data_IF_522402224839
#
_entry.id   IF_522402224839
#
_cell.length_a   1.000
_cell.length_b   1.000
_cell.length_c   1.000
_cell.angle_alpha   90.00
_cell.angle_beta   90.00
_cell.angle_gamma   90.00
#
_symmetry.space_group_name_H-M   'P 1'
#
loop_
_entity.id
_entity.type
_entity.pdbx_description
1 polymer ?
#
# COMPACT_ATOMS: atom_id res chain seq x y z
N UNK A 1 7.27 -6.06 1.22
CA UNK A 1 6.46 -4.82 2.14
C UNK A 1 5.60 -5.44 3.63
N UNK A 2 4.62 -6.81 3.17
CA UNK A 2 3.80 -7.27 4.19
C UNK A 2 4.83 -8.42 4.96
N UNK A 3 6.13 -8.99 4.78
CA UNK A 3 7.40 -9.29 5.30
C UNK A 3 8.29 -8.43 6.19
N UNK A 4 8.76 -7.18 5.45
CA UNK A 4 9.24 -6.16 6.42
C UNK A 4 8.42 -5.22 7.56
N UNK A 5 7.34 -5.15 7.55
CA UNK A 5 5.99 -4.94 8.06
C UNK A 5 5.87 -5.95 9.57
N UNK A 6 6.30 -7.01 9.34
CA UNK A 6 6.60 -8.42 9.79
C UNK A 6 7.36 -8.05 11.12
N UNK A 7 8.59 -7.76 10.07
CA UNK A 7 10.10 -7.66 10.85
C UNK A 7 9.80 -6.21 11.94
N UNK A 8 8.83 -5.04 11.74
CA UNK A 8 9.22 -4.14 12.35
C UNK A 8 8.17 -4.22 13.95
N UNK A 9 7.82 -5.72 13.86
CA UNK A 9 6.38 -5.84 15.12
C UNK A 9 7.79 -6.13 15.81
N UNK A 10 6.82 -6.37 17.49
CA UNK A 10 7.64 -6.74 18.68
C UNK A 10 7.82 -8.22 18.39
N UNK A 11 8.19 -8.72 19.50
CA UNK A 11 8.81 -10.34 19.28
C UNK A 11 7.41 -10.92 19.81
N UNK A 12 6.59 -10.92 20.63
CA UNK A 12 5.69 -10.61 20.70
C UNK A 12 4.31 -11.11 19.88
N UNK A 13 4.17 -10.17 19.20
CA UNK A 13 2.91 -9.83 18.05
C UNK A 13 3.65 -10.23 17.04
N UNK A 14 5.21 -10.08 16.15
CA UNK A 14 5.10 -11.65 16.00
C UNK A 14 4.76 -12.79 16.08
N UNK A 15 5.14 -13.25 16.91
CA UNK A 15 4.99 -14.63 17.75
C UNK A 15 3.45 -15.11 17.41
N UNK A 16 2.48 -14.13 18.13
CA UNK A 16 1.02 -14.35 18.48
C UNK A 16 0.27 -13.82 16.75
N UNK A 17 1.02 -13.23 15.66
CA UNK A 17 0.74 -13.47 14.36
C UNK A 17 1.15 -14.86 13.80
N UNK A 18 2.14 -15.72 14.08
CA UNK A 18 2.85 -16.48 13.31
C UNK A 18 1.39 -17.89 14.38
N UNK A 19 1.40 -18.09 15.65
CA UNK A 19 0.86 -18.61 16.67
C UNK A 19 -0.79 -18.69 15.56
N UNK A 20 -1.38 -17.29 15.40
CA UNK A 20 -2.68 -17.60 14.37
C UNK A 20 -2.55 -17.94 13.36
N UNK A 21 -1.26 -17.53 12.18
CA UNK A 21 -1.35 -18.35 11.14
C UNK A 21 -1.23 -20.25 11.14
N UNK A 22 -0.79 -20.55 12.29
CA UNK A 22 -0.74 -22.15 12.92
C UNK A 22 -2.37 -22.40 12.71
N UNK A 23 -3.00 -21.60 13.64
CA UNK A 23 -4.38 -22.25 14.28
C UNK A 23 -4.90 -22.33 12.67
N UNK A 24 -5.18 -21.49 11.69
CA UNK A 24 -5.66 -21.17 10.71
C UNK A 24 -5.30 -22.51 9.19
N UNK A 25 -3.90 -22.85 9.83
CA UNK A 25 -3.79 -24.30 9.29
C UNK A 25 -4.29 -26.01 9.74
N UNK A 26 -4.52 -25.68 10.72
CA UNK A 26 -5.04 -26.77 11.62
C UNK A 26 -6.68 -26.55 11.89
N UNK A 27 -7.63 -27.49 11.63
CA UNK A 27 -8.48 -27.58 12.19
C UNK A 27 -9.23 -27.92 13.89
N UNK A 28 -8.07 -28.39 14.34
CA UNK A 28 -7.93 -29.37 15.21
C UNK A 28 -7.29 -28.90 16.25
N UNK A 29 -7.43 -29.34 17.70
CA UNK A 29 -6.65 -28.72 18.74
C UNK A 29 -4.61 -29.22 18.49
N UNK A 30 -3.82 -28.26 18.82
CA UNK A 30 -2.66 -28.27 18.70
C UNK A 30 -1.92 -27.78 20.49
N UNK A 31 -1.18 -29.22 20.20
CA UNK A 31 -0.09 -29.04 21.64
C UNK A 31 1.12 -27.90 21.35
N UNK A 32 1.31 -27.91 22.74
CA UNK A 32 2.09 -26.72 22.81
C UNK A 32 3.37 -27.08 22.66
N UNK A 33 3.83 -28.30 22.48
CA UNK A 33 5.03 -28.74 21.78
C UNK A 33 4.96 -28.72 20.22
N UNK A 34 3.72 -29.11 19.51
CA UNK A 34 3.95 -28.88 18.31
C UNK A 34 4.14 -27.70 17.78
N UNK A 35 3.53 -26.44 18.94
CA UNK A 35 3.47 -25.09 18.41
C UNK A 35 5.04 -24.73 18.99
N UNK A 36 6.47 -25.10 19.54
CA UNK A 36 6.87 -24.86 20.37
C UNK A 36 7.82 -25.54 19.00
N UNK A 37 7.94 -26.64 18.46
CA UNK A 37 8.59 -27.28 17.22
C UNK A 37 8.58 -26.23 16.51
N UNK A 38 7.18 -25.61 15.53
CA UNK A 38 7.12 -25.06 14.02
C UNK A 38 8.02 -23.60 14.56
N UNK A 39 7.36 -23.54 15.85
CA UNK A 39 7.68 -21.78 15.86
C UNK A 39 9.49 -21.53 16.42
N UNK A 40 9.76 -22.63 16.33
CA UNK A 40 11.36 -22.83 17.05
C UNK A 40 11.85 -21.64 18.29
N UNK A 41 10.55 -21.88 19.62
CA UNK A 41 10.49 -21.66 20.38
C UNK A 41 10.04 -22.62 21.96
N UNK A 42 11.03 -22.22 22.94
CA UNK A 42 10.62 -23.12 24.22
C UNK A 42 9.40 -23.37 24.28
N UNK A 43 8.92 -24.45 25.03
CA UNK A 43 7.82 -24.64 25.52
C UNK A 43 6.83 -23.78 26.87
N UNK A 44 7.81 -22.84 27.51
CA UNK A 44 7.98 -22.33 28.62
C UNK A 44 7.38 -20.75 27.52
N UNK A 45 7.99 -20.80 26.75
CA UNK A 45 8.05 -19.19 26.14
C UNK A 45 6.53 -19.32 24.91
N UNK A 46 5.93 -20.63 24.74
CA UNK A 46 4.94 -21.14 23.96
C UNK A 46 3.73 -20.75 24.60
N UNK A 47 3.47 -21.02 25.96
CA UNK A 47 2.89 -20.75 26.86
C UNK A 47 2.40 -19.40 27.04
N UNK A 48 3.61 -18.85 27.82
CA UNK A 48 3.37 -17.22 27.60
C UNK A 48 3.01 -16.39 26.83
N UNK A 49 3.31 -17.19 25.49
CA UNK A 49 2.86 -16.01 23.81
C UNK A 49 0.91 -16.80 23.72
N UNK A 50 0.82 -18.27 24.23
CA UNK A 50 -0.30 -18.25 24.22
C UNK A 50 -1.57 -17.38 25.42
N UNK A 51 -0.80 -17.29 26.53
CA UNK A 51 -1.62 -16.49 27.23
C UNK A 51 -1.74 -14.91 26.87
N UNK A 52 -0.73 -14.51 26.71
CA UNK A 52 -0.57 -13.00 25.83
C UNK A 52 -1.89 -12.96 24.88
N UNK A 53 -1.89 -14.18 23.73
CA UNK A 53 -2.27 -13.97 22.52
C UNK A 53 -4.12 -13.72 23.30
N UNK A 54 -4.50 -14.55 24.37
CA UNK A 54 -5.71 -14.72 25.07
C UNK A 54 -6.03 -13.65 25.17
N UNK A 55 -5.28 -12.48 25.97
CA UNK A 55 -5.39 -11.15 26.72
C UNK A 55 -5.49 -10.33 25.64
N UNK A 56 -4.71 -10.48 24.27
CA UNK A 56 -5.11 -9.94 23.32
C UNK A 56 -6.74 -10.16 22.49
N UNK A 57 -7.08 -10.95 22.54
CA UNK A 57 -8.70 -11.33 21.85
C UNK A 57 -9.55 -11.38 23.02
N UNK A 58 -9.27 -10.94 24.03
CA UNK A 58 -10.41 -10.99 25.10
C UNK A 58 -10.37 -8.99 25.05
N UNK A 59 -9.53 -8.42 24.66
CA UNK A 59 -9.12 -6.77 24.57
C UNK A 59 -10.01 -6.52 23.01
N UNK A 60 -9.69 -7.53 21.65
CA UNK A 60 -10.37 -7.54 20.70
C UNK A 60 -11.62 -7.41 20.74
N UNK A 61 -12.39 -8.61 21.30
CA UNK A 61 -13.73 -8.77 21.09
C UNK A 61 -14.72 -7.91 22.01
N UNK A 62 -13.66 -7.61 23.43
CA UNK A 62 -14.59 -5.91 24.07
C UNK A 62 -14.09 -5.39 23.16
N UNK A 63 -13.29 -4.65 22.51
CA UNK A 63 -13.62 -3.56 22.00
C UNK A 63 -14.07 -3.47 20.27
N UNK A 64 -14.29 -4.72 19.44
CA UNK A 64 -14.76 -4.32 18.05
C UNK A 64 -15.67 -5.36 17.97
N UNK A 65 -16.77 -5.73 19.40
CA UNK A 65 -18.33 -6.24 19.79
C UNK A 65 -18.14 -7.86 18.81
N UNK A 66 -16.86 -8.48 18.85
CA UNK A 66 -16.86 -9.52 18.20
C UNK A 66 -16.31 -10.89 19.17
N UNK A 67 -16.34 -12.41 18.72
CA UNK A 67 -16.62 -13.69 19.81
C UNK A 67 -15.22 -14.58 18.94
N UNK A 68 -14.26 -14.05 19.04
CA UNK A 68 -13.30 -15.23 18.74
C UNK A 68 -13.04 -15.98 19.84
N UNK A 69 -13.01 -16.81 20.07
CA UNK A 69 -12.95 -18.03 21.22
C UNK A 69 -11.62 -18.88 21.14
N UNK A 70 -10.51 -18.65 21.99
CA UNK A 70 -9.39 -19.79 22.49
C UNK A 70 -9.58 -20.74 23.38
N UNK A 71 -9.51 -22.05 23.43
CA UNK A 71 -10.23 -23.24 24.29
C UNK A 71 -8.49 -23.23 24.80
N UNK A 72 -8.60 -23.66 25.51
CA UNK A 72 -7.29 -24.03 26.10
C UNK A 72 -7.98 -25.46 26.94
N UNK A 73 -7.58 -27.13 26.94
CA UNK A 73 -7.21 -28.18 27.51
C UNK A 73 -6.32 -28.63 27.94
N UNK A 74 -6.34 -29.01 29.18
CA UNK A 74 -5.14 -29.48 30.36
C UNK A 74 -5.04 -30.93 29.03
N UNK A 75 -3.70 -31.30 28.19
CA UNK A 75 -3.19 -32.43 27.52
C UNK A 75 -3.73 -32.73 26.26
N UNK A 76 -4.58 -31.53 25.60
CA UNK A 76 -5.07 -31.42 24.16
C UNK A 76 -4.18 -30.60 23.85
N UNK A 77 -4.26 -29.09 24.31
CA UNK A 77 -3.81 -28.42 23.74
C UNK A 77 -4.64 -26.69 23.49
N UNK A 78 -4.17 -26.81 22.55
CA UNK A 78 -5.27 -24.80 22.40
C UNK A 78 -5.77 -25.53 21.12
N UNK A 79 -7.08 -24.94 20.81
CA UNK A 79 -8.35 -24.86 20.07
C UNK A 79 -8.66 -23.51 19.79
N UNK A 80 -8.24 -23.02 18.31
CA UNK A 80 -9.14 -21.84 17.52
C UNK A 80 -10.42 -21.83 17.07
N UNK A 81 -11.87 -21.10 17.54
CA UNK A 81 -12.53 -20.69 16.62
C UNK A 81 -12.82 -19.58 16.43
N UNK A 82 -13.04 -19.43 14.85
CA UNK A 82 -13.54 -18.02 14.44
C UNK A 82 -13.55 -17.94 13.17
N UNK A 83 -14.28 -17.29 12.35
CA UNK A 83 -14.69 -16.71 10.92
C UNK A 83 -13.10 -16.40 10.15
N UNK A 84 -13.20 -17.07 9.13
CA UNK A 84 -12.18 -16.15 8.44
C UNK A 84 -12.14 -15.02 8.26
N UNK A 85 -13.00 -13.70 8.00
CA UNK A 85 -13.31 -12.81 8.61
C UNK A 85 -12.21 -11.73 9.33
N UNK A 86 -12.92 -12.25 10.92
CA UNK A 86 -12.11 -12.05 12.19
C UNK A 86 -11.15 -12.19 12.72
N UNK A 87 -10.09 -13.26 11.65
CA UNK A 87 -8.46 -13.26 12.06
C UNK A 87 -8.07 -12.61 11.43
N UNK A 88 -7.88 -11.98 9.82
CA UNK A 88 -7.63 -10.90 9.66
C UNK A 88 -8.03 -9.88 10.14
N UNK A 89 -9.31 -9.55 10.39
CA UNK A 89 -9.27 -8.14 11.54
C UNK A 89 -8.11 -8.61 12.45
N UNK A 90 -8.72 -9.23 13.60
CA UNK A 90 -8.05 -9.72 14.93
C UNK A 90 -5.77 -8.87 14.17
N UNK A 91 -5.47 -9.93 13.03
CA UNK A 91 -4.14 -9.78 13.06
C UNK A 91 -4.09 -8.46 12.92
N UNK A 92 -5.18 -7.78 11.77
CA UNK A 92 -4.52 -6.28 11.94
C UNK A 92 -4.88 -5.19 12.90
N UNK A 93 -5.42 -5.91 14.08
CA UNK A 93 -5.53 -4.93 14.93
C UNK A 93 -4.06 -5.36 16.10
N UNK A 94 -3.71 -6.47 16.07
CA UNK A 94 -2.15 -6.74 17.35
C UNK A 94 -0.85 -5.50 15.88
N UNK A 95 -1.33 -5.57 14.60
CA UNK A 95 -0.67 -4.91 14.13
C UNK A 95 -0.77 -3.38 14.03
N UNK A 96 -1.52 -3.19 14.30
CA UNK A 96 -1.70 -1.14 14.16
C UNK A 96 -1.78 -0.87 15.52
N UNK A 97 -1.43 -1.98 16.92
CA UNK A 97 -1.82 -1.38 18.32
C UNK A 97 -0.45 -1.99 18.66
N UNK A 98 0.97 -2.66 17.94
CA UNK A 98 2.38 -2.28 18.15
C UNK A 98 2.91 -0.75 18.03
N UNK A 99 3.46 -0.98 19.01
CA UNK A 99 4.06 0.43 19.09
C UNK A 99 4.96 1.30 17.92
N UNK A 100 5.90 0.38 16.79
CA UNK A 100 6.14 0.90 15.95
C UNK A 100 5.60 1.21 14.89
N UNK A 101 4.95 -0.10 14.31
CA UNK A 101 3.50 0.21 13.17
C UNK A 101 2.51 1.36 13.54
N UNK A 102 2.45 1.76 14.92
CA UNK A 102 1.50 2.55 14.97
C UNK A 102 1.59 3.74 14.94
N UNK A 103 3.36 4.76 15.27
CA UNK A 103 3.55 5.75 14.66
C UNK A 103 4.32 5.39 13.33
N UNK A 104 3.96 4.45 12.64
CA UNK A 104 4.33 4.55 10.98
C UNK A 104 3.28 4.48 10.25
N UNK A 105 2.01 4.03 11.13
CA UNK A 105 0.48 4.29 10.31
C UNK A 105 0.12 5.75 10.53
N UNK A 106 0.40 6.09 12.22
CA UNK A 106 -0.08 7.54 12.05
C UNK A 106 0.99 8.67 11.15
N UNK A 107 2.23 8.40 10.64
CA UNK A 107 2.91 9.40 10.04
C UNK A 107 2.20 9.39 8.41
N UNK A 108 1.77 7.87 8.43
CA UNK A 108 1.11 7.64 6.98
C UNK A 108 -0.14 8.48 6.94
N UNK A 109 -0.76 8.31 8.03
CA UNK A 109 -2.27 9.09 7.87
C UNK A 109 -1.84 10.82 8.40
N UNK A 110 -1.17 11.15 8.73
CA UNK A 110 -1.32 12.65 8.92
C UNK A 110 -1.68 12.75 10.61
N UNK A 111 -2.01 11.83 11.68
CA UNK A 111 -2.03 12.01 12.94
C UNK A 111 -1.45 12.27 13.59
N UNK A 112 -0.13 12.49 12.96
CA UNK A 112 1.15 12.90 13.95
C UNK A 112 0.96 14.73 14.62
N UNK A 113 1.59 14.53 15.37
CA UNK A 113 1.79 16.56 16.00
C UNK A 113 3.31 16.05 16.17
N UNK A 114 3.85 17.43 16.82
CA UNK A 114 5.16 17.20 17.07
C UNK A 114 5.25 16.14 18.56
N UNK A 115 6.67 15.87 18.09
CA UNK A 115 6.85 14.76 19.23
C UNK A 115 6.73 14.84 20.73
N UNK A 116 6.51 16.14 21.00
CA UNK A 116 6.29 16.20 22.23
C UNK A 116 4.56 15.94 22.69
N UNK A 117 3.89 16.57 21.89
CA UNK A 117 2.65 16.46 21.39
C UNK A 117 1.70 14.92 21.54
N UNK A 118 2.71 14.38 20.51
CA UNK A 118 1.90 13.17 20.28
C UNK A 118 2.68 12.30 21.46
N UNK A 119 3.70 12.24 22.02
CA UNK A 119 4.17 11.46 23.70
C UNK A 119 2.78 11.38 24.52
N UNK A 120 2.63 12.86 24.62
CA UNK A 120 1.63 13.11 25.83
C UNK A 120 0.31 12.60 25.07
N UNK A 121 -0.55 12.66 23.97
CA UNK A 121 -1.64 12.22 23.52
C UNK A 121 -1.83 10.88 23.55
N UNK A 122 -0.68 9.71 23.10
CA UNK A 122 -0.28 8.56 22.87
C UNK A 122 0.10 7.92 24.11
N UNK A 123 0.30 8.53 25.09
CA UNK A 123 0.99 7.78 26.46
C UNK A 123 2.50 7.18 26.19
N UNK A 124 2.91 7.24 25.57
CA UNK A 124 4.04 6.90 24.70
C UNK A 124 5.56 7.46 25.29
N UNK A 125 6.33 7.00 25.57
CA UNK A 125 7.69 7.84 26.06
C UNK A 125 8.57 8.93 24.69
N UNK A 126 8.80 9.68 24.56
CA UNK A 126 9.51 10.49 23.81
C UNK A 126 11.09 9.41 23.15
N UNK A 127 11.49 8.80 24.06
CA UNK A 127 12.54 8.05 23.70
C UNK A 127 12.27 6.43 22.95
N UNK A 128 10.60 5.98 23.49
CA UNK A 128 10.17 5.21 22.65
C UNK A 128 9.97 5.36 21.31
N UNK A 129 9.04 6.94 21.30
CA UNK A 129 9.05 7.31 19.87
C UNK A 129 10.32 7.48 18.69
N UNK A 130 11.05 7.81 19.46
CA UNK A 130 12.74 7.81 18.93
C UNK A 130 12.86 6.71 18.57
N UNK A 131 12.65 5.46 19.68
CA UNK A 131 12.99 3.99 18.79
C UNK A 131 12.71 3.11 17.62
N UNK A 132 11.40 3.69 17.32
CA UNK A 132 10.21 3.27 16.86
C UNK A 132 10.55 3.58 15.67
N UNK A 133 11.23 4.87 15.32
CA UNK A 133 11.39 5.77 14.07
C UNK A 133 12.60 5.04 13.63
N UNK A 134 14.00 4.56 14.64
CA UNK A 134 14.94 4.17 14.21
C UNK A 134 14.67 2.62 13.40
N UNK A 135 13.86 2.10 14.17
CA UNK A 135 13.24 0.94 13.13
C UNK A 135 12.65 0.91 12.54
N UNK A 136 11.72 1.76 11.84
CA UNK A 136 11.15 1.96 10.68
C UNK A 136 12.12 2.76 9.64
N UNK A 137 13.39 3.31 9.98
CA UNK A 137 14.40 4.17 9.27
C UNK A 137 15.13 2.97 7.79
N UNK A 138 15.13 1.94 8.23
CA UNK A 138 15.60 0.94 6.99
C UNK A 138 14.56 0.73 5.81
N UNK A 139 13.23 0.96 6.18
CA UNK A 139 11.97 0.55 5.74
C UNK A 139 11.76 1.57 4.42
N UNK A 140 12.50 2.93 5.22
CA UNK A 140 12.35 4.97 4.37
C UNK A 140 13.34 4.80 3.07
N UNK A 141 14.25 4.03 4.14
CA UNK A 141 15.61 4.51 2.92
C UNK A 141 15.31 3.98 1.71
N UNK A 142 14.53 2.63 1.71
CA UNK A 142 14.80 2.30 -0.41
C UNK A 142 13.80 3.04 -0.71
N UNK A 143 13.14 4.50 0.06
CA UNK A 143 12.03 4.88 -1.10
C UNK A 143 13.02 6.33 -0.96
N UNK A 144 14.14 6.72 -0.60
CA UNK A 144 14.54 8.02 -0.27
C UNK A 144 14.04 8.66 0.77
N UNK A 145 13.27 7.88 2.00
CA UNK A 145 12.29 9.11 2.55
C UNK A 145 13.14 8.83 3.95
N UNK A 146 13.03 10.40 4.79
CA UNK A 146 13.63 9.85 6.50
C UNK A 146 12.01 10.58 6.87
N UNK A 147 12.32 11.08 8.34
CA UNK A 147 11.25 11.53 8.76
C UNK A 147 12.23 12.56 9.95
N UNK A 148 11.45 13.92 10.00
CA UNK A 148 12.15 14.70 10.70
C UNK A 148 11.55 14.27 12.39
N UNK A 149 11.97 14.31 13.12
CA UNK A 149 11.72 13.27 14.07
C UNK A 149 11.11 14.69 15.56
N UNK A 150 11.42 15.52 15.01
CA UNK A 150 10.47 16.74 16.10
C UNK A 150 9.09 17.21 15.75
N UNK A 151 9.01 17.04 14.33
CA UNK A 151 7.89 17.44 13.75
C UNK A 151 6.58 16.34 13.82
N UNK A 152 7.24 14.99 13.69
CA UNK A 152 6.81 13.82 12.76
C UNK A 152 5.94 13.72 11.62
N UNK A 153 7.14 13.60 10.51
CA UNK A 153 6.36 14.10 9.13
C UNK A 153 7.58 13.35 8.55
N UNK A 154 7.13 12.95 7.20
CA UNK A 154 8.02 12.56 6.83
C UNK A 154 8.53 13.69 5.63
N UNK A 155 10.00 13.33 5.27
CA UNK A 155 10.53 14.23 4.55
C UNK A 155 11.69 13.41 3.05
N UNK A 156 11.62 13.99 1.84
CA UNK A 156 11.75 13.51 0.72
C UNK A 156 10.78 14.30 -0.33
N UNK A 157 10.94 13.58 -1.86
CA UNK A 157 10.10 13.42 -2.51
C UNK A 157 8.82 13.21 -2.60
N UNK A 158 8.11 14.31 -2.47
CA UNK A 158 6.26 14.04 -2.44
C UNK A 158 5.95 12.82 -3.10
N UNK A 159 6.61 12.32 -4.28
CA UNK A 159 5.85 11.40 -4.74
C UNK A 159 6.64 10.04 -4.45
N UNK A 160 7.51 10.09 -4.32
CA UNK A 160 7.97 8.61 -3.02
C UNK A 160 7.34 8.54 -1.91
N UNK A 161 7.00 9.37 -1.05
CA UNK A 161 6.67 9.62 0.04
C UNK A 161 4.79 9.09 -0.77
N UNK A 162 3.96 9.57 -1.41
CA UNK A 162 2.75 8.96 -1.51
C UNK A 162 2.93 7.49 -2.23
N UNK A 163 3.95 7.18 -2.56
CA UNK A 163 3.96 5.93 -3.19
C UNK A 163 4.45 4.93 -2.21
N UNK A 164 5.39 5.28 -0.92
CA UNK A 164 5.35 4.82 0.29
C UNK A 164 4.04 4.84 1.53
N UNK A 165 3.56 5.39 0.97
CA UNK A 165 1.89 5.46 1.87
C UNK A 165 1.14 4.29 1.58
N UNK A 166 0.90 4.65 0.30
CA UNK A 166 0.03 3.80 -0.83
C UNK A 166 0.62 2.02 -0.79
N UNK A 167 1.74 2.07 -0.23
CA UNK A 167 2.33 0.43 -0.19
C UNK A 167 2.11 -0.20 0.90
N UNK A 168 2.44 1.00 2.16
CA UNK A 168 1.61 0.64 3.47
C UNK A 168 0.40 0.51 4.16
N UNK A 169 -0.22 1.14 3.57
CA UNK A 169 -2.22 1.18 3.43
C UNK A 169 -2.35 0.30 3.07
N UNK A 170 -2.22 -0.02 1.73
CA UNK A 170 -2.82 -0.91 1.04
C UNK A 170 -2.31 -2.18 1.51
N UNK A 171 -0.96 -2.91 1.80
CA UNK A 171 -0.42 -3.53 2.41
C UNK A 171 -1.41 -4.33 3.80
N UNK A 172 -2.25 -2.80 4.57
CA UNK A 172 -2.49 -3.43 6.15
C UNK A 172 -3.83 -3.46 5.20
N UNK A 173 -4.57 -2.57 5.18
CA UNK A 173 -6.31 -2.30 5.18
C UNK A 173 -6.67 -2.48 3.37
N UNK A 174 -6.29 -3.73 2.86
CA UNK A 174 -7.16 -3.56 1.71
C UNK A 174 -8.11 -4.68 1.76
N UNK A 175 -7.84 -5.33 2.51
CA UNK A 175 -9.11 -5.81 3.38
C UNK A 175 -10.10 -5.95 4.47
N UNK A 176 -9.76 -4.90 4.68
CA UNK A 176 -10.03 -4.20 6.06
C UNK A 176 -11.09 -2.86 6.13
N UNK A 177 -11.64 -1.91 6.84
CA UNK A 177 -12.02 -0.86 7.08
C UNK A 177 -11.20 0.44 6.35
N UNK A 178 -11.82 1.37 5.99
CA UNK A 178 -11.48 2.56 5.63
C UNK A 178 -10.60 3.45 6.38
N UNK A 179 -9.20 3.47 6.37
CA UNK A 179 -8.48 4.22 7.19
C UNK A 179 -8.39 5.73 7.40
N UNK A 180 -8.98 5.95 6.31
CA UNK A 180 -8.95 7.68 6.61
C UNK A 180 -10.37 8.50 7.14
N UNK A 181 -10.05 8.53 7.73
CA UNK A 181 -11.39 9.50 8.54
C UNK A 181 -11.92 11.00 8.19
N UNK A 182 -11.32 11.54 7.88
CA UNK A 182 -11.55 12.88 7.08
C UNK A 182 -11.60 12.93 5.90
N UNK A 183 -11.70 11.51 4.73
CA UNK A 183 -12.19 11.50 3.62
C UNK A 183 -13.02 10.48 3.35
N UNK A 184 -14.49 11.10 2.52
CA UNK A 184 -15.37 10.25 2.37
C UNK A 184 -15.08 9.23 1.33
N UNK A 185 -15.41 7.97 1.72
CA UNK A 185 -14.80 7.17 0.93
C UNK A 185 -15.68 6.47 -0.22
N UNK A 186 -17.28 6.92 -0.06
CA UNK A 186 -17.85 6.66 -0.89
C UNK A 186 -18.19 7.47 -2.34
N UNK A 187 -17.68 8.78 -1.82
CA UNK A 187 -17.54 10.30 -2.68
C UNK A 187 -16.25 9.47 -3.58
N UNK A 188 -15.15 9.20 -3.19
CA UNK A 188 -14.05 8.55 -4.57
C UNK A 188 -14.62 7.79 -5.17
N UNK A 189 -15.20 6.86 -4.57
CA UNK A 189 -15.83 6.16 -5.67
C UNK A 189 -17.00 6.49 -6.77
N UNK A 190 -17.81 7.37 -6.43
CA UNK A 190 -18.49 7.96 -7.17
C UNK A 190 -17.84 8.21 -8.16
N UNK A 191 -16.64 8.88 -8.04
CA UNK A 191 -15.77 10.29 -8.67
C UNK A 191 -15.12 8.92 -10.01
N UNK A 192 -14.28 7.87 -9.18
CA UNK A 192 -13.91 6.62 -10.02
C UNK A 192 -14.87 6.94 -11.24
N UNK A 193 -16.03 5.67 -10.64
CA UNK A 193 -17.24 5.05 -11.57
C UNK A 193 -17.21 6.55 -12.68
N UNK A 194 -17.41 7.68 -12.34
CA UNK A 194 -17.68 8.83 -13.01
C UNK A 194 -16.42 9.07 -14.51
N UNK A 195 -15.02 8.51 -13.99
CA UNK A 195 -14.01 8.33 -14.81
C UNK A 195 -13.89 7.14 -15.72
N UNK A 196 -14.27 6.23 -15.07
CA UNK A 196 -14.50 4.74 -15.90
C UNK A 196 -15.29 5.09 -16.93
N UNK A 197 -16.83 5.74 -16.92
CA UNK A 197 -17.85 5.89 -18.11
C UNK A 197 -17.43 6.53 -18.33
N UNK A 198 -16.59 7.75 -18.64
CA UNK A 198 -16.05 8.71 -19.35
C UNK A 198 -15.09 8.14 -20.24
N UNK A 199 -14.17 7.34 -19.98
CA UNK A 199 -13.08 6.45 -20.15
C UNK A 199 -13.52 5.73 -21.14
N UNK A 200 -14.59 4.80 -21.45
CA UNK A 200 -15.06 3.67 -21.98
C UNK A 200 -14.59 2.28 -21.00
N UNK A 201 -13.99 2.61 -19.96
CA UNK A 201 -13.68 1.56 -19.16
C UNK A 201 -14.09 0.28 -18.26
N UNK A 202 -14.08 -0.47 -17.63
CA UNK A 202 -14.18 -1.14 -16.51
C UNK A 202 -13.24 -1.54 -15.28
N UNK A 203 -13.74 -1.22 -14.79
CA UNK A 203 -12.59 -1.64 -13.31
C UNK A 203 -13.46 -2.70 -12.23
N UNK A 204 -12.40 -3.15 -12.15
CA UNK A 204 -13.19 -4.32 -10.96
C UNK A 204 -13.11 -3.57 -9.59
N UNK A 205 -13.84 -3.75 -8.35
CA UNK A 205 -14.06 -3.34 -6.86
C UNK A 205 -12.38 -3.41 -6.64
N UNK A 206 -11.70 -3.81 -6.69
CA UNK A 206 -10.19 -3.75 -6.58
C UNK A 206 -9.35 -2.52 -7.18
N UNK A 207 -9.84 -2.79 -8.54
CA UNK A 207 -9.21 -1.69 -9.15
C UNK A 207 -9.64 -0.13 -8.43
N UNK A 208 -11.15 -0.22 -8.08
CA UNK A 208 -11.59 0.65 -7.61
C UNK A 208 -11.47 1.44 -6.33
N UNK A 209 -10.84 0.39 -5.03
CA UNK A 209 -10.31 0.45 -4.09
C UNK A 209 -9.09 0.77 -3.95
N UNK A 210 -8.21 0.40 -5.15
CA UNK A 210 -6.51 1.37 -4.83
C UNK A 210 -6.77 2.30 -5.75
N UNK A 211 -7.33 2.77 -6.47
CA UNK A 211 -7.47 4.03 -6.75
C UNK A 211 -8.06 5.12 -5.74
N UNK A 212 -8.92 4.24 -4.77
CA UNK A 212 -9.70 5.48 -3.89
C UNK A 212 -9.04 5.96 -2.90
N UNK A 213 -7.92 4.59 -2.81
CA UNK A 213 -6.62 4.92 -1.24
C UNK A 213 -5.89 5.90 -2.03
N UNK A 214 -5.04 5.83 -3.34
CA UNK A 214 -4.02 6.11 -4.15
C UNK A 214 -5.10 7.86 -4.02
N UNK A 215 -6.34 8.00 -4.39
CA UNK A 215 -6.83 9.72 -3.92
C UNK A 215 -6.52 9.99 -2.91
N UNK A 216 -7.61 9.78 -1.79
CA UNK A 216 -7.43 10.01 -0.39
C UNK A 216 -6.20 10.40 0.23
N UNK A 217 -4.40 9.76 -0.56
CA UNK A 217 -3.66 9.41 -0.53
C UNK A 217 -3.12 11.18 -0.69
N UNK A 218 -3.32 11.56 -1.81
CA UNK A 218 -3.13 12.72 -2.71
C UNK A 218 -3.73 13.99 -2.57
N UNK A 219 -5.22 13.78 -1.48
CA UNK A 219 -6.34 14.54 -0.79
C UNK A 219 -5.41 14.72 0.57
N UNK A 220 -5.18 13.94 1.53
CA UNK A 220 -5.03 14.39 2.49
C UNK A 220 -2.86 15.45 2.81
N UNK A 221 -2.42 14.43 1.57
CA UNK A 221 -1.42 15.51 1.51
C UNK A 221 -1.32 16.79 1.11
N UNK A 222 -2.01 16.74 -0.07
CA UNK A 222 -2.66 18.29 -0.49
C UNK A 222 -3.26 19.01 0.07
N UNK A 223 -3.97 18.98 1.44
CA UNK A 223 -4.79 19.44 2.44
C UNK A 223 -3.59 20.15 2.82
N UNK A 224 -2.65 19.52 3.63
CA UNK A 224 -1.52 19.86 4.33
C UNK A 224 -0.74 20.73 3.96
N UNK A 225 -0.86 20.97 2.44
CA UNK A 225 0.29 22.15 1.42
C UNK A 225 1.33 21.01 0.97
N UNK A 226 1.14 19.23 0.72
CA UNK A 226 2.50 18.75 0.81
C UNK A 226 2.20 18.35 -1.00
N UNK A 227 3.01 19.31 -1.69
CA UNK A 227 2.57 19.46 -2.92
C UNK A 227 3.31 18.42 -3.95
N UNK A 228 3.25 17.72 -4.42
CA UNK A 228 4.34 17.62 -5.81
C UNK A 228 4.58 18.23 -6.44
N UNK A 229 6.00 18.29 -6.45
CA UNK A 229 7.31 19.19 -7.52
C UNK A 229 6.72 19.37 -8.89
N UNK A 230 7.10 20.24 -9.53
CA UNK A 230 7.35 20.58 -10.88
C UNK A 230 8.38 19.95 -11.60
N UNK A 231 8.29 18.54 -11.74
CA UNK A 231 8.86 17.38 -13.01
C UNK A 231 8.81 17.50 -14.37
N UNK A 232 10.16 18.29 -15.16
CA UNK A 232 10.06 18.30 -16.01
C UNK A 232 9.89 17.00 -17.18
N UNK A 233 10.62 16.40 -16.21
CA UNK A 233 10.73 14.81 -16.77
C UNK A 233 9.35 14.06 -17.20
N UNK A 234 8.28 14.84 -16.39
CA UNK A 234 6.72 14.30 -16.47
C UNK A 234 5.84 14.69 -17.84
N UNK A 235 6.68 15.61 -18.54
CA UNK A 235 5.94 15.60 -19.90
C UNK A 235 6.54 14.63 -20.51
N UNK A 236 7.61 14.05 -20.51
CA UNK A 236 7.86 12.66 -21.71
C UNK A 236 7.01 11.36 -21.68
N UNK A 237 6.18 11.71 -20.44
CA UNK A 237 5.56 10.31 -19.65
C UNK A 237 3.86 10.78 -20.23
N UNK A 238 3.31 11.61 -19.99
CA UNK A 238 2.46 12.10 -20.35
C UNK A 238 2.02 13.70 -20.77
N UNK A 239 0.94 13.40 -21.78
CA UNK A 239 1.00 14.55 -22.80
C UNK A 239 0.10 15.28 -22.13
N UNK A 240 -0.04 16.37 -21.15
CA UNK A 240 -0.91 16.96 -20.33
C UNK A 240 -1.58 18.51 -21.48
N UNK A 241 -1.30 18.47 -22.82
CA UNK A 241 -1.87 19.70 -23.43
C UNK A 241 -3.10 18.93 -24.28
N UNK A 242 -2.45 17.46 -24.64
CA UNK A 242 -3.71 17.03 -25.12
C UNK A 242 -4.83 16.24 -24.04
N UNK A 243 -4.48 16.11 -22.79
CA UNK A 243 -5.54 15.85 -21.58
C UNK A 243 -6.07 17.09 -21.50
N UNK A 244 -5.43 18.25 -21.27
CA UNK A 244 -6.26 19.34 -21.01
C UNK A 244 -7.48 19.64 -22.35
N UNK A 245 -7.39 19.40 -23.42
CA UNK A 245 -8.47 19.05 -24.50
C UNK A 245 -9.37 17.93 -24.19
N UNK A 246 -8.79 16.76 -23.97
CA UNK A 246 -9.60 15.78 -24.35
C UNK A 246 -9.94 15.04 -22.13
N UNK A 247 -9.71 15.42 -21.94
CA UNK A 247 -10.05 15.00 -20.32
C UNK A 247 -10.40 15.95 -19.38
N UNK A 248 -11.45 16.88 -20.35
CA UNK A 248 -12.20 18.06 -18.80
C UNK A 248 -12.60 17.05 -17.96
N UNK A 249 -12.83 16.07 -17.98
CA UNK A 249 -13.82 15.26 -16.79
C UNK A 249 -12.91 14.83 -15.59
N UNK A 250 -11.63 14.56 -15.71
CA UNK A 250 -10.63 14.33 -15.15
C UNK A 250 -10.45 15.89 -14.19
N UNK A 251 -10.07 16.40 -14.99
CA UNK A 251 -9.90 17.89 -14.45
C UNK A 251 -10.50 19.23 -13.69
N UNK A 252 -11.98 18.51 -14.13
CA UNK A 252 -13.08 18.72 -13.22
C UNK A 252 -13.55 17.98 -12.13
N UNK A 253 -12.76 16.54 -12.10
CA UNK A 253 -13.16 15.67 -10.98
C UNK A 253 -12.30 16.24 -10.16
N UNK A 254 -10.92 16.87 -10.18
CA UNK A 254 -9.85 16.71 -9.32
C UNK A 254 -10.16 18.58 -9.21
N UNK A 255 -10.78 19.27 -9.74
CA UNK A 255 -10.84 20.21 -9.08
C UNK A 255 -11.69 20.44 -7.95
N UNK A 256 -12.70 19.77 -8.20
CA UNK A 256 -14.11 19.11 -6.98
C UNK A 256 -13.39 18.84 -5.77
N UNK A 257 -12.00 18.68 -5.70
CA UNK A 257 -11.57 18.19 -4.52
C UNK A 257 -10.58 19.36 -4.28
N UNK A 258 -10.23 20.53 -4.94
CA UNK A 258 -9.44 21.63 -4.73
C UNK A 258 -8.06 21.19 -5.56
N UNK A 259 -7.92 20.07 -5.92
CA UNK A 259 -6.65 19.55 -6.69
C UNK A 259 -6.45 20.45 -7.94
N UNK A 260 -5.38 21.71 -8.42
CA UNK A 260 -5.51 22.83 -9.17
C UNK A 260 -3.91 22.81 -9.88
N UNK A 261 -3.43 22.22 -8.98
CA UNK A 261 -1.95 22.04 -9.45
C UNK A 261 -1.69 21.44 -10.45
N UNK A 262 -1.26 21.64 -11.99
CA UNK A 262 -0.82 20.66 -13.11
C UNK A 262 0.13 19.63 -12.70
N UNK A 263 1.58 19.98 -12.02
CA UNK A 263 2.28 18.52 -11.42
C UNK A 263 1.19 17.73 -10.63
N UNK A 264 0.54 17.89 -9.36
CA UNK A 264 -0.74 17.20 -8.84
C UNK A 264 -1.20 16.39 -9.71
N UNK A 265 -2.08 16.64 -10.45
CA UNK A 265 -2.59 16.13 -11.63
C UNK A 265 -2.13 15.48 -12.99
N UNK A 266 -0.92 15.66 -13.34
CA UNK A 266 0.02 14.80 -14.10
C UNK A 266 0.80 13.35 -13.07
N UNK A 267 0.97 13.62 -11.78
CA UNK A 267 1.45 12.46 -10.93
C UNK A 267 0.43 11.74 -10.73
N UNK A 268 -1.22 12.09 -11.05
CA UNK A 268 -2.07 11.00 -10.85
C UNK A 268 -2.31 10.19 -11.95
N UNK A 269 -2.49 11.24 -12.97
CA UNK A 269 -2.68 10.63 -14.39
C UNK A 269 -1.46 9.48 -14.63
N UNK A 270 -0.04 9.52 -13.92
CA UNK A 270 1.26 8.99 -14.45
C UNK A 270 0.86 7.12 -13.32
N UNK A 271 0.30 7.66 -12.29
CA UNK A 271 -0.10 6.67 -11.73
C UNK A 271 -1.37 5.92 -12.54
N UNK A 272 -2.19 6.02 -13.14
CA UNK A 272 -3.09 5.61 -13.59
C UNK A 272 -2.25 5.17 -14.72
N UNK A 273 -1.68 5.53 -15.61
CA UNK A 273 -0.85 5.32 -17.61
C UNK A 273 0.13 3.61 -16.34
N UNK A 274 0.64 3.44 -15.02
CA UNK A 274 1.18 2.44 -14.52
C UNK A 274 0.06 1.64 -14.99
N UNK A 275 -0.81 0.89 -14.38
CA UNK A 275 -2.11 0.43 -14.15
C UNK A 275 -2.91 -0.33 -15.64
N UNK A 276 -1.94 -1.38 -15.64
CA UNK A 276 -2.46 -2.45 -16.88
C UNK A 276 -4.05 -2.31 -17.73
N UNK A 277 -4.90 -2.01 -16.85
CA UNK A 277 -6.37 -1.85 -16.69
C UNK A 277 -6.56 -0.43 -18.06
N UNK A 278 -6.15 0.22 -17.77
CA UNK A 278 -6.08 1.55 -18.48
C UNK A 278 -6.28 1.32 -20.02
N UNK A 279 -4.89 0.31 -20.10
CA UNK A 279 -4.55 -0.16 -21.86
C UNK A 279 -6.01 -1.19 -22.64
N UNK A 280 -6.98 -1.48 -21.73
CA UNK A 280 -8.23 -2.01 -22.41
C UNK A 280 -9.33 -1.08 -23.13
N UNK A 281 -8.70 0.11 -22.73
CA UNK A 281 -9.68 1.28 -24.53
C UNK A 281 -8.47 1.43 -25.05
N UNK A 282 -9.24 0.73 -26.08
CA UNK A 282 -8.23 1.41 -27.25
C UNK A 282 -7.90 2.92 -27.68
N UNK A 283 -8.82 3.32 -27.49
CA UNK A 283 -8.39 5.07 -27.54
C UNK A 283 -7.26 5.09 -26.28
N UNK A 284 -7.24 5.07 -25.48
CA UNK A 284 -6.27 5.60 -24.26
C UNK A 284 -4.78 5.10 -24.73
N UNK A 285 -4.90 3.38 -24.88
CA UNK A 285 -3.92 2.77 -25.41
C UNK A 285 -2.97 3.47 -26.97
N UNK A 286 -3.88 3.68 -27.53
CA UNK A 286 -3.05 4.07 -28.93
C UNK A 286 -2.73 5.40 -28.63
N UNK A 287 -3.39 5.98 -27.92
CA UNK A 287 -2.70 7.89 -27.33
C UNK A 287 -1.62 7.52 -26.73
N UNK A 288 -1.28 6.93 -25.79
CA UNK A 288 -0.77 6.45 -24.77
C UNK A 288 1.05 6.32 -25.80
N UNK A 289 0.63 5.00 -26.40
CA UNK A 289 1.78 4.26 -27.06
C UNK A 289 1.90 5.29 -28.33
N UNK A 290 1.43 5.95 -29.09
CA UNK A 290 1.90 7.01 -29.74
C UNK A 290 2.59 8.33 -29.60
N UNK A 291 2.02 8.80 -27.46
CA UNK A 291 3.14 9.74 -27.45
C UNK A 291 4.15 9.04 -27.08
N UNK A 292 4.27 8.06 -26.37
CA UNK A 292 5.59 7.71 -25.80
C UNK A 292 6.85 7.25 -26.99
N UNK A 293 5.89 6.74 -28.13
CA UNK A 293 7.05 6.34 -29.16
C UNK A 293 7.25 8.02 -29.68
N UNK A 294 6.44 8.79 -30.06
CA UNK A 294 6.82 10.15 -30.32
C UNK A 294 7.81 11.25 -29.91
N UNK A 295 7.79 10.48 -28.54
CA UNK A 295 8.58 11.36 -27.64
C UNK A 295 10.23 10.62 -27.44
N UNK A 296 10.07 9.55 -27.84
CA UNK A 296 11.24 8.28 -27.47
C UNK A 296 11.26 7.96 -26.16
N UNK A 297 10.60 8.14 -25.53
CA UNK A 297 10.60 7.54 -24.04
C UNK A 297 11.21 6.95 -23.52
N UNK A 298 11.72 6.47 -22.19
CA UNK A 298 12.58 5.50 -21.92
C UNK A 298 11.59 4.26 -21.88
N UNK A 299 10.10 4.68 -21.75
CA UNK A 299 9.32 3.62 -21.27
C UNK A 299 9.29 2.99 -22.63
N UNK A 300 9.15 4.02 -23.97
CA UNK A 300 8.89 3.07 -25.49
C UNK A 300 10.18 1.95 -25.72
N UNK A 301 11.16 2.87 -25.38
CA UNK A 301 12.81 2.06 -25.81
C UNK A 301 12.99 0.81 -24.72
N UNK A 302 12.36 1.15 -23.68
CA UNK A 302 12.73 -0.37 -22.86
C UNK A 302 11.55 -1.25 -22.92
N UNK A 303 10.35 -1.46 -23.25
CA UNK A 303 9.24 -2.10 -23.70
C UNK A 303 10.01 -2.69 -25.22
N UNK A 304 10.41 -1.32 -26.04
CA UNK A 304 10.80 -2.50 -27.43
C UNK A 304 11.72 -3.26 -26.96
N UNK A 305 12.99 -3.10 -26.47
CA UNK A 305 13.98 -3.74 -25.89
C UNK A 305 13.47 -5.38 -25.41
N UNK A 306 12.72 -5.41 -24.77
CA UNK A 306 12.07 -6.16 -23.93
C UNK A 306 11.03 -6.67 -24.96
N UNK A 307 10.39 -6.44 -25.76
CA UNK A 307 9.85 -7.43 -26.89
C UNK A 307 10.47 -8.11 -27.94
N UNK A 308 11.74 -7.38 -28.12
CA UNK A 308 12.81 -8.12 -29.43
C UNK A 308 13.44 -9.21 -28.49
N UNK A 309 13.79 -8.98 -27.00
CA UNK A 309 14.66 -9.78 -26.52
C UNK A 309 13.71 -11.20 -26.55
N UNK A 310 12.50 -11.14 -25.64
CA UNK A 310 11.13 -11.84 -25.82
C UNK A 310 11.37 -12.76 -27.33
N UNK A 311 11.01 -11.62 -28.18
CA UNK A 311 10.94 -12.55 -29.89
C UNK A 311 12.26 -13.47 -29.73
N UNK A 312 13.25 -13.13 -29.58
CA UNK A 312 14.42 -13.88 -29.94
C UNK A 312 14.37 -15.12 -29.45
N UNK A 313 14.12 -15.31 -27.68
CA UNK A 313 14.38 -16.28 -27.18
C UNK A 313 13.00 -17.33 -27.53
N UNK A 314 11.61 -16.58 -27.84
CA UNK A 314 9.95 -17.76 -28.10
C UNK A 314 9.97 -17.21 -29.72
N UNK A 315 10.29 -17.71 -30.23
CA UNK A 315 10.12 -17.58 -31.82
C UNK A 315 9.13 -17.96 -32.16
N UNK A 316 8.37 -18.53 -31.78
CA UNK A 316 6.95 -19.11 -32.00
C UNK A 316 5.52 -18.37 -31.74
N UNK A 317 5.64 -16.86 -30.59
CA UNK A 317 5.07 -15.63 -30.03
C UNK A 317 4.32 -14.78 -31.38
N UNK A 318 5.61 -14.82 -32.32
CA UNK A 318 5.24 -13.37 -33.16
C UNK A 318 3.98 -13.04 -33.52
N UNK A 319 3.06 -13.46 -33.66
CA UNK A 319 1.49 -13.37 -33.63
C UNK A 319 0.98 -12.46 -32.79
N UNK A 320 1.32 -12.90 -31.33
CA UNK A 320 0.83 -12.50 -30.30
C UNK A 320 1.35 -11.21 -29.23
N UNK A 321 2.09 -10.69 -29.71
CA UNK A 321 3.38 -10.18 -29.28
C UNK A 321 2.96 -8.20 -28.97
N UNK A 322 1.59 -7.97 -29.38
CA UNK A 322 0.67 -7.00 -28.94
C UNK A 322 -0.05 -7.54 -27.78
N UNK A 323 -0.35 -7.87 -26.98
CA UNK A 323 -1.17 -8.34 -25.88
C UNK A 323 0.01 -8.76 -24.78
N UNK A 324 1.57 -9.11 -25.17
CA UNK A 324 2.69 -8.58 -24.32
C UNK A 324 3.17 -7.34 -24.00
N UNK A 325 3.17 -6.10 -24.97
CA UNK A 325 3.36 -5.09 -24.76
C UNK A 325 2.81 -3.77 -23.66
N UNK A 326 1.39 -4.15 -23.39
CA UNK A 326 0.96 -3.76 -22.19
C UNK A 326 1.01 -3.65 -20.71
N UNK A 327 0.99 -5.14 -20.33
CA UNK A 327 1.85 -5.16 -19.03
C UNK A 327 2.97 -4.58 -18.66
N UNK A 328 4.08 -5.01 -20.11
CA UNK A 328 5.72 -4.47 -20.13
C UNK A 328 5.85 -2.95 -20.19
N UNK A 329 4.32 -2.08 -20.48
CA UNK A 329 4.42 -0.52 -21.01
C UNK A 329 3.96 -0.28 -19.54
N UNK A 330 3.22 -0.59 -18.84
CA UNK A 330 2.41 -0.30 -17.37
C UNK A 330 3.98 -0.56 -16.13
N UNK A 331 4.70 -1.45 -16.23
CA UNK A 331 6.10 -1.79 -15.60
C UNK A 331 6.86 -0.92 -15.79
N UNK A 332 6.84 -0.42 -17.07
CA UNK A 332 8.10 0.53 -17.78
C UNK A 332 7.80 1.98 -17.18
N UNK A 333 6.89 2.39 -17.24
CA UNK A 333 5.99 3.55 -16.77
C UNK A 333 6.82 3.61 -15.25
N UNK A 334 5.66 2.33 -14.37
CA UNK A 334 6.31 2.51 -13.14
C UNK A 334 7.87 2.73 -12.47
N UNK A 335 8.25 1.94 -13.05
CA UNK A 335 10.33 1.79 -12.66
C UNK A 335 10.54 2.71 -12.97
N UNK A 336 10.24 3.40 -14.96
CA UNK A 336 10.80 4.85 -14.85
C UNK A 336 10.72 6.04 -14.14
N UNK A 337 9.14 6.10 -13.88
CA UNK A 337 8.48 7.02 -12.73
C UNK A 337 9.25 7.08 -11.84
N UNK A 338 9.25 6.17 -10.83
CA UNK A 338 9.32 5.84 -9.39
C UNK A 338 10.56 4.98 -8.98
N UNK A 339 11.41 4.69 -10.01
CA UNK A 339 12.52 3.55 -9.26
C UNK A 339 13.15 4.54 -10.21
N UNK A 340 14.06 5.30 -10.67
CA UNK A 340 15.60 6.19 -10.95
C UNK A 340 16.51 4.93 -10.90
N UNK A 341 16.50 4.03 -11.52
CA UNK A 341 17.66 2.93 -11.94
C UNK A 341 17.65 2.76 -13.36
N UNK A 342 18.58 3.36 -13.81
CA UNK A 342 19.04 2.48 -15.20
C UNK A 342 18.78 0.83 -15.85
N UNK A 343 18.04 0.72 -16.10
CA UNK A 343 17.57 -1.11 -16.36
C UNK A 343 18.66 -1.36 -17.63
N UNK A 344 19.23 -0.06 -18.35
CA UNK A 344 19.96 -0.57 -19.30
C UNK A 344 21.61 -0.68 -19.15
N UNK A 345 21.73 -0.75 -17.54
CA UNK A 345 23.16 -1.38 -17.45
C UNK A 345 23.56 -3.10 -16.96
#
# INVERSE_FOLDING_TARGET
MRSELFDLLEKRNRVSCSLIELFQLEDDWLEVKDISLNLDISDRSTQRYIHYLEEVIDEYNDSEEKHIKMHYEKFKGIKFEFEDSSIEQLKLYIISNDESLKVLIDLCLLRTDVIKKYSEKNFISVYSIKNSLKKIEPLLRSFKITVDSGKLTFVGEEKYIRIFIYSILWSLYKNDSWPFQYIDEGRLYKSIDSIEKSMDLTFTDIHKKQMTYFMAICLIRNRKKMYIEDFKEWEDYVNVESLRKNEEIIIKGMNNYQIFSSSEIIFILVVMETKHRMYKSDDIKERVLKYHKKRHSDVYQLTTLIVEKFQQDFSLFRKKVSIFSLPIASVAIYNAAFFQGSILT
#
